data_IF_711102640855
#
_entry.id   IF_711102640855
#
_cell.length_a   1.000
_cell.length_b   1.000
_cell.length_c   1.000
_cell.angle_alpha   90.00
_cell.angle_beta   90.00
_cell.angle_gamma   90.00
#
_symmetry.space_group_name_H-M   'P 1'
#
loop_
_entity.id
_entity.type
_entity.pdbx_description
1 polymer ?
#
# COMPACT_ATOMS: atom_id res chain seq x y z
N UNK A 1 -12.35 -3.39 12.66
CA UNK A 1 -13.01 -4.09 11.29
C UNK A 1 -12.08 -3.91 10.33
N UNK A 2 -12.16 -2.66 9.54
CA UNK A 2 -10.69 -2.56 8.31
C UNK A 2 -9.81 -3.06 8.48
N UNK A 3 -8.70 -2.25 9.77
CA UNK A 3 -7.27 -3.12 10.37
C UNK A 3 -7.53 -4.64 9.96
N UNK A 4 -8.81 -5.41 10.55
CA UNK A 4 -8.22 -6.64 10.85
C UNK A 4 -8.30 -7.38 9.43
N UNK A 5 -8.91 -7.17 8.41
CA UNK A 5 -9.45 -7.46 7.32
C UNK A 5 -7.91 -7.43 6.52
N UNK A 6 -7.59 -5.79 6.63
CA UNK A 6 -6.03 -5.70 5.56
C UNK A 6 -5.39 -6.76 6.09
N UNK A 7 -4.79 -6.92 7.43
CA UNK A 7 -4.27 -7.78 8.28
C UNK A 7 -3.82 -8.99 8.07
N UNK A 8 -5.23 -9.81 7.73
CA UNK A 8 -5.57 -10.58 7.07
C UNK A 8 -5.20 -10.82 5.72
N UNK A 9 -5.41 -9.91 4.65
CA UNK A 9 -4.86 -9.57 3.36
C UNK A 9 -3.48 -10.02 3.46
N UNK A 10 -2.85 -9.11 3.91
CA UNK A 10 -1.38 -9.16 3.73
C UNK A 10 -0.67 -10.42 4.38
N UNK A 11 -1.31 -10.93 5.16
CA UNK A 11 -1.13 -12.33 5.69
C UNK A 11 -1.12 -13.37 4.69
N UNK A 12 -1.99 -13.75 3.54
CA UNK A 12 -2.40 -13.89 2.60
C UNK A 12 -1.65 -13.74 1.47
N UNK A 13 -1.19 -12.43 1.27
CA UNK A 13 -0.20 -11.88 0.13
C UNK A 13 1.62 -12.59 0.61
N UNK A 14 1.51 -12.75 1.93
CA UNK A 14 2.69 -13.02 2.02
C UNK A 14 3.01 -14.67 2.10
N UNK A 15 1.66 -15.30 2.56
CA UNK A 15 1.77 -16.45 2.39
C UNK A 15 2.20 -16.91 0.42
N UNK A 16 1.80 -16.08 -0.38
CA UNK A 16 1.52 -16.18 -2.05
C UNK A 16 2.82 -16.07 -2.34
N UNK A 17 3.67 -15.35 -1.35
CA UNK A 17 5.03 -14.83 -1.97
C UNK A 17 6.37 -15.41 -1.53
N UNK A 18 5.75 -16.51 -0.30
CA UNK A 18 6.55 -17.61 -0.06
C UNK A 18 7.48 -16.74 1.50
N UNK A 19 6.93 -15.71 1.46
CA UNK A 19 7.28 -15.20 2.87
C UNK A 19 7.01 -15.09 4.31
N UNK A 20 7.57 -15.17 5.18
CA UNK A 20 6.90 -15.33 6.61
C UNK A 20 7.06 -13.65 7.29
N UNK A 21 5.88 -13.61 8.28
CA UNK A 21 5.54 -12.20 8.99
C UNK A 21 6.84 -12.12 9.73
N UNK A 22 7.20 -10.64 8.92
CA UNK A 22 8.51 -9.95 10.43
C UNK A 22 7.80 -8.40 10.23
N UNK A 23 8.77 -7.78 11.37
CA UNK A 23 7.93 -6.73 12.00
C UNK A 23 8.31 -5.05 10.52
N UNK A 24 9.45 -5.36 9.51
CA UNK A 24 9.76 -4.97 8.63
C UNK A 24 10.58 -5.89 7.36
N UNK A 25 10.30 -5.09 5.77
CA UNK A 25 10.50 -6.00 4.98
C UNK A 25 11.25 -5.16 3.81
N UNK A 26 12.05 -5.85 3.26
CA UNK A 26 13.53 -5.11 1.84
C UNK A 26 12.92 -5.04 1.22
N UNK A 27 12.99 -4.33 0.09
CA UNK A 27 12.67 -3.44 -1.46
C UNK A 27 11.88 -4.94 -2.04
N UNK A 28 13.57 -6.03 -2.90
CA UNK A 28 12.91 -6.76 -3.02
C UNK A 28 11.57 -7.61 -2.48
N UNK A 29 12.19 -7.92 -0.80
CA UNK A 29 10.45 -8.61 -0.04
C UNK A 29 9.47 -8.07 -0.49
N UNK A 30 8.84 -6.55 -0.53
CA UNK A 30 8.07 -5.67 -0.87
C UNK A 30 7.52 -5.63 -2.46
N UNK A 31 8.10 -5.53 -3.23
CA UNK A 31 7.85 -5.80 -4.69
C UNK A 31 7.11 -7.46 -4.92
N UNK A 32 7.74 -8.57 -4.23
CA UNK A 32 6.98 -9.73 -4.04
C UNK A 32 5.44 -9.72 -3.31
N UNK A 33 5.79 -9.15 -2.36
CA UNK A 33 4.35 -9.27 -1.61
C UNK A 33 3.49 -8.28 -2.48
N UNK A 34 3.61 -7.51 -3.10
CA UNK A 34 2.69 -6.06 -4.03
C UNK A 34 2.55 -6.20 -5.51
N UNK A 35 3.70 -7.76 -5.59
CA UNK A 35 3.76 -7.82 -7.14
C UNK A 35 4.08 -6.47 -8.33
N UNK A 36 4.97 -5.77 -7.55
CA UNK A 36 5.60 -4.30 -8.56
C UNK A 36 6.51 -5.12 -9.07
N UNK A 37 6.96 -4.13 -9.74
CA UNK A 37 8.13 -3.94 -10.43
C UNK A 37 9.39 -3.16 -9.37
N UNK A 38 10.54 -3.17 -9.67
CA UNK A 38 11.59 -1.72 -9.02
C UNK A 38 10.97 -0.79 -9.57
N UNK A 39 10.88 -0.61 -10.25
CA UNK A 39 11.03 1.38 -10.93
C UNK A 39 9.72 1.46 -10.16
N UNK A 40 8.03 0.56 -10.19
CA UNK A 40 7.06 1.30 -9.40
C UNK A 40 7.15 1.25 -7.82
N UNK A 41 7.87 0.47 -6.95
CA UNK A 41 8.53 0.27 -5.78
C UNK A 41 9.23 1.79 -5.36
N UNK A 42 10.08 1.93 -6.69
CA UNK A 42 11.02 3.44 -5.93
C UNK A 42 9.85 4.72 -6.39
N UNK A 43 9.11 4.20 -6.78
CA UNK A 43 7.91 6.11 -7.08
C UNK A 43 7.23 5.29 -6.07
N UNK A 44 6.46 4.28 -5.56
CA UNK A 44 5.72 4.63 -4.73
C UNK A 44 6.20 5.29 -3.49
N UNK A 45 7.66 5.06 -3.22
CA UNK A 45 8.92 5.52 -2.06
C UNK A 45 8.89 7.20 -2.10
N UNK A 46 9.17 7.75 -3.51
CA UNK A 46 9.51 8.51 -3.32
C UNK A 46 8.25 9.67 -3.57
N UNK A 47 7.50 9.32 -3.76
CA UNK A 47 5.95 10.28 -3.27
C UNK A 47 5.56 10.30 -1.92
N UNK A 48 6.06 9.76 -1.37
CA UNK A 48 6.03 9.77 0.40
C UNK A 48 6.02 11.00 0.73
N UNK A 49 5.30 12.22 0.48
CA UNK A 49 5.20 13.40 1.13
C UNK A 49 4.06 13.77 2.36
N UNK A 50 3.95 14.38 2.95
CA UNK A 50 3.24 14.66 3.85
C UNK A 50 2.74 15.75 3.56
N UNK A 51 1.73 16.60 3.88
CA UNK A 51 0.82 17.83 3.91
C UNK A 51 1.87 18.52 4.75
N UNK A 52 2.42 19.74 4.96
CA UNK A 52 2.59 20.85 6.37
C UNK A 52 1.63 21.12 6.92
N UNK A 53 0.87 21.49 6.37
CA UNK A 53 -0.66 22.23 6.94
C UNK A 53 -1.36 20.80 7.82
N UNK A 54 -1.74 20.04 7.50
CA UNK A 54 -2.65 18.69 7.72
C UNK A 54 -2.31 17.35 8.26
N UNK A 55 -0.33 17.33 8.46
CA UNK A 55 0.19 16.20 8.25
C UNK A 55 -0.32 14.76 8.08
N UNK A 56 -1.43 15.00 6.44
CA UNK A 56 -1.64 14.06 5.94
C UNK A 56 -1.09 13.42 4.51
N UNK A 57 -1.02 12.06 4.55
CA UNK A 57 -0.20 12.18 2.86
C UNK A 57 -0.76 12.30 2.13
N UNK A 58 -0.24 13.22 0.86
CA UNK A 58 -0.48 13.77 -0.06
C UNK A 58 -1.08 13.04 -1.15
N UNK A 59 -0.13 11.71 -1.19
CA UNK A 59 -0.84 10.71 -2.00
C UNK A 59 -0.86 9.03 -1.17
N UNK A 60 -2.33 8.68 -1.65
CA UNK A 60 -3.04 7.68 -0.67
C UNK A 60 -1.85 6.31 -0.96
N UNK A 61 -1.32 6.26 -2.07
CA UNK A 61 -0.97 5.32 -2.67
C UNK A 61 0.80 5.47 -2.60
N UNK A 62 1.40 6.07 -1.48
CA UNK A 62 2.59 6.11 -1.07
C UNK A 62 2.91 5.25 -0.28
N UNK A 63 4.31 4.73 0.03
CA UNK A 63 4.46 3.52 1.22
C UNK A 63 5.68 4.51 1.55
N UNK A 64 5.87 4.60 3.03
CA UNK A 64 6.54 4.93 4.12
C UNK A 64 7.61 3.93 4.47
N UNK A 65 8.87 4.54 4.40
CA UNK A 65 9.99 3.99 4.99
C UNK A 65 11.40 4.51 5.43
N UNK A 66 12.03 3.77 6.08
CA UNK A 66 12.70 3.87 7.21
C UNK A 66 14.29 3.28 6.49
N UNK A 67 15.48 4.10 6.85
CA UNK A 67 16.62 3.47 6.59
C UNK A 67 17.48 2.66 7.55
N UNK A 68 17.57 1.36 7.39
CA UNK A 68 18.01 0.34 8.33
C UNK A 68 19.67 0.00 8.03
N UNK A 69 20.81 1.06 8.31
CA UNK A 69 22.05 0.64 7.99
C UNK A 69 21.99 1.25 6.48
N UNK A 70 22.26 0.66 5.46
CA UNK A 70 22.30 1.39 4.18
C UNK A 70 21.09 0.28 3.21
N UNK A 71 19.70 -0.28 3.64
CA UNK A 71 18.56 -0.72 2.95
C UNK A 71 17.68 0.31 3.95
N UNK A 72 16.76 0.21 2.18
CA UNK A 72 15.13 0.52 3.13
C UNK A 72 14.52 -0.20 3.40
N UNK A 73 13.95 0.09 4.45
CA UNK A 73 12.81 -1.02 5.12
C UNK A 73 11.32 -0.39 5.13
N UNK A 74 10.24 -0.67 4.66
CA UNK A 74 9.12 -1.20 4.87
C UNK A 74 8.51 -1.87 6.07
N UNK A 75 7.89 -1.21 7.41
CA UNK A 75 7.06 -2.02 7.99
C UNK A 75 5.78 -2.43 7.91
N UNK A 76 5.75 -3.48 8.22
CA UNK A 76 4.11 -4.51 8.51
C UNK A 76 2.99 -3.83 8.59
N UNK A 77 3.05 -3.02 9.94
CA UNK A 77 1.95 -2.05 9.56
C UNK A 77 1.63 -1.09 8.89
N UNK A 78 3.12 -0.21 8.37
CA UNK A 78 2.56 0.48 6.86
C UNK A 78 2.53 -0.22 5.74
N UNK A 79 2.49 -1.72 5.48
CA UNK A 79 1.54 -2.27 4.63
C UNK A 79 0.49 -2.34 4.90
N UNK A 80 0.44 -2.71 6.13
CA UNK A 80 -1.55 -3.05 6.44
C UNK A 80 -2.39 -1.60 5.90
N UNK A 81 -1.82 -0.36 6.34
CA UNK A 81 -2.22 0.96 6.03
C UNK A 81 -2.37 1.54 4.92
N UNK A 82 -1.24 0.65 4.09
CA UNK A 82 -1.24 0.71 2.48
C UNK A 82 -2.45 0.50 2.01
N UNK A 83 -2.74 -0.89 2.42
CA UNK A 83 -3.79 -1.78 1.66
C UNK A 83 -5.72 -1.18 2.33
N UNK A 84 -5.16 -0.72 3.44
CA UNK A 84 -6.37 0.17 4.01
C UNK A 84 -6.54 1.52 2.97
N UNK A 85 -5.51 2.10 2.90
CA UNK A 85 -6.02 3.23 2.11
C UNK A 85 -6.21 2.90 0.59
N UNK A 86 -5.49 2.49 0.05
CA UNK A 86 -5.80 1.87 -1.78
C UNK A 86 -7.23 0.91 -1.78
N UNK A 87 -7.46 0.34 -0.75
CA UNK A 87 -9.05 -0.51 -0.89
C UNK A 87 -10.04 0.58 -0.64
N UNK A 88 -9.39 1.32 0.07
CA UNK A 88 -10.49 2.31 0.29
C UNK A 88 -10.95 3.68 -0.88
N UNK A 89 -9.41 3.93 -1.63
CA UNK A 89 -9.53 4.67 -2.57
C UNK A 89 -9.95 4.12 -3.92
N UNK A 90 -9.81 2.59 -3.87
CA UNK A 90 -10.41 2.08 -5.07
C UNK A 90 -11.98 1.32 -4.81
N UNK A 91 -12.47 1.81 -3.63
CA UNK A 91 -13.81 1.79 -3.39
C UNK A 91 -14.65 3.19 -3.29
N UNK A 92 -14.33 4.39 -3.42
CA UNK A 92 -14.52 5.20 -3.84
C UNK A 92 -14.28 5.77 -4.92
N UNK A 93 -13.52 5.39 -6.01
CA UNK A 93 -13.13 5.88 -7.31
C UNK A 93 -12.99 4.79 -8.05
N UNK A 94 -13.06 3.92 -7.57
CA UNK A 94 -13.35 2.36 -8.91
C UNK A 94 -14.51 2.41 -9.10
N UNK A 95 -15.07 2.52 -10.85
CA UNK A 95 -15.72 2.77 -11.71
C UNK A 95 -16.71 1.22 -11.46
N UNK A 96 -17.80 1.24 -10.31
CA UNK A 96 -18.35 0.31 -9.97
C UNK A 96 -19.29 0.03 -11.61
N UNK A 97 -19.29 -1.49 -12.48
CA UNK A 97 -19.67 -1.75 -13.45
C UNK A 97 -21.09 -1.73 -13.76
N UNK A 98 -22.02 -1.44 -12.52
CA UNK A 98 -23.48 -1.38 -12.50
C UNK A 98 -23.57 0.14 -11.64
N UNK A 99 -23.12 0.87 -12.04
CA UNK A 99 -23.13 2.43 -12.00
C UNK A 99 -24.16 2.73 -13.11
N UNK A 100 -25.16 2.42 -13.64
CA UNK A 100 -26.01 3.43 -14.55
C UNK A 100 -25.22 5.19 -14.58
N UNK A 101 -25.00 5.28 -15.33
CA UNK A 101 -24.78 6.53 -15.84
C UNK A 101 -26.39 7.51 -15.96
N UNK A 102 -26.28 8.00 -14.63
CA UNK A 102 -27.54 8.77 -14.36
C UNK A 102 -27.58 9.98 -15.44
N UNK A 103 -26.98 10.12 -15.55
CA UNK A 103 -26.97 11.27 -16.76
C UNK A 103 -26.44 11.00 -18.05
N UNK A 104 -26.71 9.97 -18.44
CA UNK A 104 -26.57 9.94 -20.51
C UNK A 104 -27.34 10.96 -20.94
N UNK A 105 -27.05 11.83 -21.39
CA UNK A 105 -27.47 13.11 -22.26
C UNK A 105 -28.77 12.84 -23.15
#
# INVERSE_FOLDING_TARGET
MVKERAEKKLEGMLRASGLHKKASYSPGEVQAILGCSESTYWRLLARCERDPGTDQLRYPDCLDSYMLQRTRRVRFDELVEYLIRNNTYERNHGIDPNQLDLFGT
#
